data_IF_072492855463
#
_entry.id   IF_072492855463
#
_cell.length_a   1.000
_cell.length_b   1.000
_cell.length_c   1.000
_cell.angle_alpha   90.00
_cell.angle_beta   90.00
_cell.angle_gamma   90.00
#
_symmetry.space_group_name_H-M   'P 1'
#
loop_
_entity.id
_entity.type
_entity.pdbx_description
1 polymer ?
#
# COMPACT_ATOMS: atom_id res chain seq x y z
N UNK A 1 -17.60 17.45 -23.10
CA UNK A 1 -17.24 18.27 -24.55
C UNK A 1 -16.55 17.39 -25.32
N UNK A 2 -17.25 16.32 -26.18
CA UNK A 2 -16.71 15.13 -27.43
C UNK A 2 -15.17 15.44 -28.13
N UNK A 3 -15.03 16.95 -28.00
CA UNK A 3 -13.75 17.14 -28.53
C UNK A 3 -12.70 17.73 -28.15
N UNK A 4 -12.83 17.72 -26.39
CA UNK A 4 -11.82 17.96 -25.87
C UNK A 4 -10.74 16.90 -25.08
N UNK A 5 -11.37 15.21 -24.92
CA UNK A 5 -10.68 14.54 -24.13
C UNK A 5 -9.68 14.27 -25.10
N UNK A 6 -8.35 14.64 -24.49
CA UNK A 6 -6.69 14.05 -25.25
C UNK A 6 -6.66 12.91 -24.51
N UNK A 7 -6.35 11.73 -25.56
CA UNK A 7 -5.40 10.30 -24.80
C UNK A 7 -4.39 10.78 -23.75
N UNK A 8 -5.15 10.16 -22.92
CA UNK A 8 -4.11 9.60 -21.62
C UNK A 8 -2.34 9.25 -22.35
N UNK A 9 -1.19 9.55 -21.70
CA UNK A 9 -0.22 9.38 -21.77
C UNK A 9 0.71 9.30 -20.46
N UNK A 10 2.13 8.63 -20.51
CA UNK A 10 2.81 8.71 -19.04
C UNK A 10 4.25 8.68 -19.84
N UNK A 11 5.00 9.24 -19.55
CA UNK A 11 6.66 9.34 -20.23
C UNK A 11 7.34 9.07 -18.98
N UNK A 12 8.02 7.62 -19.36
CA UNK A 12 8.96 6.98 -17.70
C UNK A 12 10.39 6.86 -18.98
N UNK A 13 11.01 7.26 -17.65
CA UNK A 13 12.39 6.96 -17.59
C UNK A 13 13.20 6.39 -16.46
N UNK A 14 13.89 5.55 -16.50
CA UNK A 14 14.71 4.62 -15.54
C UNK A 14 16.38 4.75 -15.93
N UNK A 15 16.53 4.63 -14.71
CA UNK A 15 18.13 4.17 -14.61
C UNK A 15 18.61 2.90 -13.85
N UNK A 16 19.41 1.97 -14.45
CA UNK A 16 19.77 0.42 -13.24
C UNK A 16 21.13 0.77 -13.65
N UNK A 17 22.07 0.55 -12.32
CA UNK A 17 23.52 0.91 -12.09
C UNK A 17 23.39 -1.26 -11.21
N UNK A 18 24.03 -2.37 -12.08
CA UNK A 18 24.07 -3.56 -11.41
C UNK A 18 25.51 -3.34 -11.44
N UNK A 19 25.90 -4.41 -10.10
CA UNK A 19 27.56 -4.82 -9.79
C UNK A 19 27.26 -6.14 -9.38
N UNK A 20 28.40 -6.83 -9.58
CA UNK A 20 28.45 -7.98 -8.95
C UNK A 20 29.65 -7.99 -7.59
N UNK A 21 28.87 -8.18 -6.83
CA UNK A 21 29.81 -8.59 -5.22
C UNK A 21 30.80 -9.42 -5.11
N UNK A 22 30.68 -10.37 -5.77
CA UNK A 22 31.06 -12.11 -5.46
C UNK A 22 30.70 -12.90 -4.93
N UNK A 23 30.91 -13.90 -5.11
CA UNK A 23 30.98 -15.13 -4.46
C UNK A 23 28.83 -15.16 -4.47
N UNK A 24 28.94 -15.19 -5.79
CA UNK A 24 27.23 -15.26 -6.67
C UNK A 24 26.34 -14.40 -6.42
N UNK A 25 26.94 -13.09 -5.52
CA UNK A 25 26.13 -12.12 -5.24
C UNK A 25 25.79 -11.06 -6.29
N UNK A 26 24.48 -10.54 -6.40
CA UNK A 26 24.70 -9.02 -7.39
C UNK A 26 23.77 -8.18 -6.85
N UNK A 27 24.65 -7.03 -7.09
CA UNK A 27 23.38 -5.67 -6.45
C UNK A 27 23.19 -5.20 -7.89
N UNK A 28 21.80 -4.42 -7.78
CA UNK A 28 21.02 -3.14 -8.86
C UNK A 28 20.22 -2.60 -8.03
N UNK A 29 20.65 -1.30 -8.26
CA UNK A 29 20.37 -0.02 -8.09
C UNK A 29 19.62 0.81 -8.70
N UNK A 30 18.48 0.84 -9.09
CA UNK A 30 17.94 2.01 -9.45
C UNK A 30 16.84 2.98 -9.50
N UNK A 31 16.73 3.73 -10.46
CA UNK A 31 15.57 4.74 -10.28
C UNK A 31 14.58 4.70 -11.65
N UNK A 32 13.80 4.83 -10.83
CA UNK A 32 11.93 4.25 -11.57
C UNK A 32 11.38 5.93 -11.61
N UNK A 33 11.27 7.10 -12.87
CA UNK A 33 10.33 8.07 -12.55
C UNK A 33 9.21 8.22 -13.61
N UNK A 34 7.87 8.48 -13.81
CA UNK A 34 6.79 8.96 -14.34
C UNK A 34 6.29 10.10 -14.38
N UNK A 35 5.82 10.36 -15.49
CA UNK A 35 4.94 11.80 -15.80
C UNK A 35 3.89 11.37 -16.19
N UNK A 36 3.01 11.52 -15.48
CA UNK A 36 1.74 11.36 -16.78
C UNK A 36 0.57 12.50 -16.44
N UNK A 37 0.05 12.65 -17.68
CA UNK A 37 -0.47 13.67 -18.32
C UNK A 37 -2.36 13.32 -18.94
N UNK A 38 -2.91 14.47 -18.66
CA UNK A 38 -4.51 14.28 -19.30
C UNK A 38 -4.80 12.96 -19.05
N UNK A 39 -4.71 12.48 -17.84
CA UNK A 39 -4.90 11.16 -17.17
C UNK A 39 -6.64 11.31 -17.00
N UNK A 40 -7.82 10.15 -17.67
CA UNK A 40 -9.14 10.36 -16.89
C UNK A 40 -9.66 10.83 -15.43
N UNK A 41 -10.71 11.90 -15.31
CA UNK A 41 -11.08 12.14 -13.62
C UNK A 41 -12.37 12.26 -13.59
N UNK A 42 -12.94 12.26 -13.15
CA UNK A 42 -14.25 12.36 -12.95
C UNK A 42 -14.51 13.55 -11.82
N UNK A 43 -15.24 14.62 -12.48
CA UNK A 43 -15.87 15.47 -11.73
C UNK A 43 -17.32 16.11 -11.78
N UNK A 44 -18.02 17.03 -11.15
CA UNK A 44 -19.39 17.74 -11.56
C UNK A 44 -19.64 18.90 -12.25
N UNK A 45 -19.74 18.62 -13.14
CA UNK A 45 -19.66 20.07 -14.43
C UNK A 45 -20.99 20.68 -13.22
N UNK A 46 -21.61 20.70 -13.18
CA UNK A 46 -23.04 21.11 -12.52
C UNK A 46 -23.16 21.35 -11.16
N UNK A 47 -22.04 21.43 -10.47
CA UNK A 47 -21.60 21.65 -9.45
C UNK A 47 -21.95 22.50 -8.22
N UNK A 48 -22.81 22.75 -7.47
CA UNK A 48 -23.52 24.33 -6.67
C UNK A 48 -22.29 24.89 -6.05
N UNK A 49 -22.51 26.20 -5.96
CA UNK A 49 -20.82 27.20 -5.52
C UNK A 49 -21.30 26.87 -3.56
N UNK A 50 -20.64 26.37 -3.26
CA UNK A 50 -20.37 26.59 -1.45
C UNK A 50 -22.02 28.07 -1.02
N UNK A 51 -22.61 28.01 0.07
CA UNK A 51 -23.43 28.63 0.39
C UNK A 51 -24.52 28.00 1.81
N UNK A 52 -24.66 29.11 2.57
CA UNK A 52 -25.15 28.66 3.32
C UNK A 52 -26.53 29.26 3.34
N UNK A 53 -27.30 29.98 2.33
CA UNK A 53 -28.73 30.03 2.13
C UNK A 53 -29.16 29.85 0.47
N UNK A 54 -30.15 29.44 0.14
CA UNK A 54 -30.85 28.88 -1.27
C UNK A 54 -30.93 27.49 -1.36
N UNK A 55 -31.16 26.71 -2.49
CA UNK A 55 -31.63 25.41 -2.46
C UNK A 55 -30.20 25.54 -3.25
N UNK A 56 -29.43 23.86 -3.15
CA UNK A 56 -28.53 22.92 -4.39
C UNK A 56 -28.74 23.76 -5.52
N UNK A 57 -29.85 23.19 -5.95
CA UNK A 57 -30.59 23.88 -7.30
C UNK A 57 -30.14 25.19 -7.99
N UNK A 58 -30.50 25.94 -7.24
CA UNK A 58 -30.44 27.60 -7.28
C UNK A 58 -28.82 27.80 -7.33
N UNK A 59 -28.07 27.52 -7.12
CA UNK A 59 -26.80 27.66 -6.75
C UNK A 59 -25.93 27.01 -8.10
N UNK A 60 -26.34 26.48 -8.53
CA UNK A 60 -25.40 25.49 -9.79
C UNK A 60 -25.63 26.57 -10.86
N UNK A 61 -25.02 25.93 -11.68
CA UNK A 61 -24.58 26.52 -13.27
C UNK A 61 -26.18 26.68 -13.94
N UNK A 62 -26.86 25.57 -13.64
CA UNK A 62 -27.62 25.31 -14.83
C UNK A 62 -28.88 24.25 -13.40
N UNK A 63 -29.79 25.21 -13.10
CA UNK A 63 -30.77 25.12 -12.14
C UNK A 63 -31.43 23.93 -12.72
N UNK A 64 -32.06 24.37 -13.58
CA UNK A 64 -33.13 23.50 -14.33
C UNK A 64 -32.49 21.80 -14.66
N UNK A 65 -30.94 21.32 -14.73
CA UNK A 65 -30.72 20.28 -14.33
C UNK A 65 -30.36 19.47 -13.14
N UNK A 66 -30.36 18.24 -13.34
CA UNK A 66 -29.92 17.61 -12.36
C UNK A 66 -28.03 17.76 -11.84
N UNK A 67 -27.55 16.65 -11.37
CA UNK A 67 -26.14 16.31 -11.07
C UNK A 67 -25.97 15.98 -12.73
N UNK A 68 -24.40 16.78 -13.13
CA UNK A 68 -24.09 16.38 -14.01
C UNK A 68 -22.52 15.97 -14.25
N UNK A 69 -22.32 14.60 -14.47
CA UNK A 69 -21.20 14.25 -14.24
C UNK A 69 -20.11 13.89 -15.57
N UNK A 70 -18.90 14.35 -15.69
CA UNK A 70 -17.97 14.33 -16.48
C UNK A 70 -17.20 13.64 -16.11
N UNK A 71 -16.60 12.93 -17.52
CA UNK A 71 -15.04 11.97 -17.39
C UNK A 71 -14.36 13.21 -18.16
N UNK A 72 -13.29 13.90 -17.51
CA UNK A 72 -12.07 14.84 -18.45
C UNK A 72 -11.44 14.32 -18.24
N UNK A 73 -10.39 14.65 -18.92
CA UNK A 73 -8.17 14.84 -19.05
C UNK A 73 -7.91 15.39 -18.39
N UNK A 74 -8.23 16.17 -17.12
CA UNK A 74 -7.65 17.10 -16.22
C UNK A 74 -6.85 16.46 -15.28
N UNK A 75 -6.57 15.28 -14.95
CA UNK A 75 -5.64 14.44 -14.26
C UNK A 75 -3.75 14.08 -14.47
N UNK A 76 -3.25 14.54 -13.58
CA UNK A 76 -2.19 14.26 -13.34
C UNK A 76 -1.46 13.77 -12.48
N UNK A 77 -0.33 12.82 -12.53
CA UNK A 77 0.61 11.99 -11.64
C UNK A 77 2.19 11.97 -12.12
N UNK A 78 2.53 12.09 -11.01
CA UNK A 78 4.31 11.83 -11.05
C UNK A 78 4.20 11.09 -10.21
N UNK A 79 5.29 10.16 -10.42
CA UNK A 79 5.85 9.25 -9.38
C UNK A 79 7.27 9.17 -9.89
N UNK A 80 8.28 9.34 -8.77
CA UNK A 80 9.17 8.83 -8.35
C UNK A 80 9.98 7.79 -7.45
N UNK A 81 10.52 6.79 -7.59
CA UNK A 81 11.66 5.58 -6.87
C UNK A 81 13.05 5.60 -7.05
N UNK A 82 13.28 5.22 -5.75
CA UNK A 82 14.81 4.93 -5.84
C UNK A 82 14.11 3.20 -5.65
N UNK A 83 14.85 2.31 -6.10
CA UNK A 83 14.68 0.58 -6.01
C UNK A 83 16.36 -0.26 -5.84
N UNK A 84 16.17 -0.85 -5.01
CA UNK A 84 17.21 -1.54 -4.32
C UNK A 84 17.15 -2.72 -4.57
N UNK A 85 18.27 -4.19 -5.16
CA UNK A 85 18.13 -5.22 -5.46
C UNK A 85 19.23 -5.70 -5.25
N UNK A 86 19.23 -6.92 -4.03
CA UNK A 86 20.51 -7.85 -3.71
C UNK A 86 19.94 -8.96 -4.34
N UNK A 87 20.73 -9.64 -4.93
CA UNK A 87 20.31 -11.14 -5.15
C UNK A 87 21.42 -11.77 -5.20
N UNK A 88 21.40 -13.19 -4.28
CA UNK A 88 22.50 -14.43 -4.32
C UNK A 88 21.76 -15.77 -4.86
N UNK A 89 22.63 -16.02 -6.32
CA UNK A 89 22.21 -17.29 -6.97
C UNK A 89 22.36 -18.16 -6.10
N UNK A 90 21.77 -19.45 -6.09
CA UNK A 90 21.67 -20.55 -5.43
C UNK A 90 23.02 -21.15 -5.34
N UNK A 91 23.98 -21.64 -3.80
CA UNK A 91 25.40 -21.33 -3.76
C UNK A 91 25.38 -21.59 -2.29
N UNK A 92 26.12 -22.68 -2.32
CA UNK A 92 26.55 -23.79 -0.58
C UNK A 92 25.33 -23.62 0.42
N UNK A 93 24.46 -23.87 -0.25
CA UNK A 93 23.20 -24.34 0.06
C UNK A 93 21.97 -23.07 0.34
N UNK A 94 22.28 -21.62 -0.07
CA UNK A 94 21.38 -20.67 0.42
C UNK A 94 21.58 -19.82 -1.06
N UNK A 95 20.08 -19.24 -1.09
CA UNK A 95 19.59 -18.35 -2.11
C UNK A 95 18.95 -17.17 -1.41
N UNK A 96 19.14 -15.57 -1.87
CA UNK A 96 18.13 -14.62 -1.24
C UNK A 96 17.90 -14.21 -2.20
N UNK A 97 16.73 -13.23 -2.31
CA UNK A 97 16.17 -12.18 -3.13
C UNK A 97 15.81 -10.75 -1.88
N UNK A 98 16.57 -10.10 -2.34
CA UNK A 98 15.76 -8.80 -1.24
C UNK A 98 15.46 -7.89 -2.50
N UNK A 99 14.50 -6.94 -1.84
CA UNK A 99 13.91 -5.66 -2.87
C UNK A 99 13.48 -4.67 -1.58
N UNK A 100 14.24 -3.39 -2.01
CA UNK A 100 13.44 -2.61 -1.21
C UNK A 100 13.13 -1.56 -2.40
N UNK A 101 11.74 -0.58 -2.36
CA UNK A 101 11.28 0.45 -3.13
C UNK A 101 11.23 1.50 -1.84
N UNK A 102 12.12 3.07 -2.05
CA UNK A 102 11.56 4.04 -1.86
C UNK A 102 11.12 4.98 -2.35
N UNK A 103 9.61 5.47 -2.74
CA UNK A 103 8.65 5.40 -3.64
C UNK A 103 7.76 7.10 -3.35
N UNK A 104 7.32 7.88 -4.00
CA UNK A 104 6.74 8.92 -4.04
C UNK A 104 5.92 8.87 -5.34
N UNK A 105 4.50 8.70 -5.04
CA UNK A 105 3.54 9.12 -6.01
C UNK A 105 2.73 9.97 -5.44
N UNK A 106 2.21 11.48 -6.66
CA UNK A 106 1.36 12.53 -6.56
C UNK A 106 0.81 12.23 -7.33
N UNK A 107 -0.57 12.73 -7.31
CA UNK A 107 -1.61 12.95 -8.15
C UNK A 107 -2.83 13.90 -7.69
N UNK A 108 -3.91 14.47 -8.99
CA UNK A 108 -4.72 15.03 -8.59
C UNK A 108 -6.24 14.33 -8.69
N UNK A 109 -5.64 13.04 -8.03
CA UNK A 109 -7.14 11.72 -8.39
C UNK A 109 -6.09 10.04 -8.43
N UNK A 110 -6.25 9.37 -8.03
CA UNK A 110 -5.83 8.10 -8.33
C UNK A 110 -6.16 7.21 -9.25
N UNK A 111 -7.73 7.86 -8.97
CA UNK A 111 -8.23 6.79 -10.53
C UNK A 111 -9.10 7.38 -11.54
N UNK A 112 -10.05 7.04 -12.43
CA UNK A 112 -10.80 7.84 -12.61
C UNK A 112 -12.62 7.63 -11.91
N UNK A 113 -12.50 6.34 -11.50
CA UNK A 113 -13.67 6.57 -10.20
C UNK A 113 -12.66 6.54 -8.50
N UNK A 114 -12.98 5.45 -7.87
CA UNK A 114 -12.66 5.30 -6.60
C UNK A 114 -11.35 3.74 -7.22
N UNK A 115 -10.45 3.81 -6.18
CA UNK A 115 -8.89 3.33 -6.05
C UNK A 115 -8.54 3.74 -4.35
N UNK A 116 -9.17 2.59 -3.31
CA UNK A 116 -9.31 1.80 -2.47
C UNK A 116 -9.86 3.17 -1.52
N UNK A 117 -8.80 4.18 -0.75
CA UNK A 117 -9.25 5.55 0.01
C UNK A 117 -9.85 6.52 -0.81
N UNK A 118 -9.96 6.64 -2.34
CA UNK A 118 -9.77 7.71 -2.69
C UNK A 118 -11.26 8.19 -3.03
N UNK A 119 -11.79 9.37 -2.80
CA UNK A 119 -13.06 9.94 -2.95
C UNK A 119 -13.44 9.73 -4.56
N UNK A 120 -14.24 9.60 -4.77
CA UNK A 120 -15.39 9.92 -6.45
C UNK A 120 -15.20 10.88 -7.25
N UNK A 121 -15.30 11.88 -6.72
CA UNK A 121 -15.03 13.19 -7.33
C UNK A 121 -14.25 14.31 -6.33
N UNK A 122 -13.19 15.18 -7.02
CA UNK A 122 -12.95 16.41 -6.33
C UNK A 122 -13.96 16.82 -5.19
N UNK A 123 -13.49 17.84 -4.03
CA UNK A 123 -14.35 18.17 -3.47
C UNK A 123 -14.48 19.55 -4.09
N UNK A 124 -13.97 19.76 -4.65
CA UNK A 124 -14.40 21.04 -5.65
C UNK A 124 -14.11 21.05 -7.19
N UNK A 125 -14.70 20.64 -7.84
CA UNK A 125 -14.76 20.58 -9.77
C UNK A 125 -14.08 21.57 -10.20
N UNK A 126 -14.18 22.81 -9.30
CA UNK A 126 -13.78 24.37 -10.21
C UNK A 126 -11.68 24.35 -9.86
N UNK A 127 -11.49 23.81 -8.28
CA UNK A 127 -10.10 24.28 -8.03
C UNK A 127 -9.58 22.64 -7.91
N UNK A 128 -9.49 21.82 -9.20
CA UNK A 128 -8.46 21.06 -9.41
C UNK A 128 -6.91 20.62 -8.67
N UNK A 129 -6.51 21.94 -8.17
CA UNK A 129 -5.34 22.12 -8.17
C UNK A 129 -5.31 21.68 -6.33
N UNK A 130 -6.59 21.64 -5.47
CA UNK A 130 -6.25 21.42 -4.61
C UNK A 130 -6.42 19.98 -4.25
N UNK A 131 -6.49 19.31 -5.57
CA UNK A 131 -6.57 17.91 -5.17
C UNK A 131 -5.23 17.27 -4.96
N UNK A 132 -4.16 18.36 -5.46
CA UNK A 132 -2.57 17.53 -5.39
C UNK A 132 -2.40 17.17 -4.33
N UNK A 133 -2.41 15.62 -3.84
CA UNK A 133 -1.77 14.89 -2.93
C UNK A 133 -1.19 13.62 -3.02
N UNK A 134 -0.72 13.23 -1.95
CA UNK A 134 -0.32 11.81 -2.35
C UNK A 134 -1.50 10.50 -3.08
N UNK A 135 -0.69 9.90 -4.00
CA UNK A 135 -1.91 8.86 -4.53
C UNK A 135 -2.13 7.82 -3.59
N UNK A 136 -3.61 7.69 -3.39
CA UNK A 136 -3.95 6.27 -2.36
C UNK A 136 -3.41 5.44 -2.45
N UNK A 137 -2.22 5.13 -3.62
CA UNK A 137 -1.95 3.45 -3.70
C UNK A 137 -0.16 4.30 -3.41
N UNK A 138 -0.46 4.92 -2.70
CA UNK A 138 1.35 5.78 -2.40
C UNK A 138 1.95 5.02 -0.91
N UNK A 139 3.33 4.49 -1.28
CA UNK A 139 4.19 3.37 -0.53
C UNK A 139 4.95 4.12 -0.45
N UNK A 140 5.29 4.63 0.68
CA UNK A 140 6.90 5.34 0.82
C UNK A 140 7.92 4.44 0.66
N UNK A 141 7.54 3.19 1.54
CA UNK A 141 8.91 2.48 1.60
C UNK A 141 7.87 0.92 1.46
N UNK A 142 8.89 0.08 0.97
CA UNK A 142 8.26 -1.35 0.81
C UNK A 142 9.69 -1.90 0.48
N UNK A 143 9.82 -3.06 1.14
CA UNK A 143 10.91 -3.96 1.36
C UNK A 143 10.45 -5.56 1.28
N UNK A 144 10.88 -6.59 0.36
CA UNK A 144 10.60 -8.26 0.87
C UNK A 144 11.99 -8.66 0.53
N UNK A 145 12.25 -9.32 1.83
CA UNK A 145 13.00 -10.29 2.23
C UNK A 145 12.95 -12.15 1.47
N UNK A 146 13.45 -12.74 0.48
CA UNK A 146 13.13 -14.02 0.40
C UNK A 146 14.51 -14.53 0.82
N UNK A 147 14.61 -15.60 1.59
CA UNK A 147 15.84 -16.59 2.05
C UNK A 147 14.90 -17.90 1.77
N UNK A 148 16.01 -18.54 1.02
CA UNK A 148 16.06 -20.27 1.55
C UNK A 148 17.17 -20.77 1.81
N UNK A 149 17.53 -21.62 2.57
CA UNK A 149 18.62 -21.88 3.45
C UNK A 149 18.36 -23.65 3.53
N UNK A 150 19.45 -24.27 2.78
CA UNK A 150 19.59 -25.95 2.95
C UNK A 150 20.50 -25.78 4.09
N UNK A 151 19.80 -26.47 5.74
CA UNK A 151 20.97 -26.66 6.76
C UNK A 151 21.81 -27.70 6.44
N UNK A 152 23.18 -26.66 6.57
CA UNK A 152 24.34 -27.89 6.19
C UNK A 152 24.43 -28.98 7.40
N UNK A 153 23.77 -30.00 7.61
CA UNK A 153 23.84 -30.89 8.30
C UNK A 153 23.30 -31.99 7.55
N UNK A 154 23.95 -32.94 8.10
CA UNK A 154 24.02 -34.75 7.61
C UNK A 154 24.87 -34.99 6.67
N UNK A 155 25.03 -36.06 5.71
CA UNK A 155 26.05 -36.94 4.82
C UNK A 155 26.67 -35.73 3.68
N UNK A 156 27.58 -36.03 3.69
CA UNK A 156 27.99 -34.85 2.91
C UNK A 156 28.19 -33.70 3.00
N UNK A 157 27.12 -33.07 3.91
CA UNK A 157 27.60 -31.49 4.63
C UNK A 157 28.25 -31.28 5.48
N UNK A 158 28.32 -29.84 5.91
CA UNK A 158 29.43 -29.66 6.94
C UNK A 158 29.47 -30.20 8.39
N UNK A 159 28.25 -30.31 8.88
CA UNK A 159 27.72 -30.61 10.19
C UNK A 159 27.46 -32.47 10.57
N UNK A 160 27.27 -33.29 11.22
CA UNK A 160 27.04 -34.11 11.68
C UNK A 160 27.08 -35.29 10.51
N UNK A 161 28.43 -35.11 9.39
CA UNK A 161 28.70 -35.80 8.79
C UNK A 161 28.65 -37.46 8.46
N UNK A 162 27.48 -38.04 8.93
CA UNK A 162 27.70 -39.55 9.48
C UNK A 162 26.72 -40.23 9.30
N UNK A 163 26.58 -41.48 8.68
CA UNK A 163 25.75 -41.65 8.13
C UNK A 163 24.65 -42.63 8.82
N UNK A 164 23.38 -42.99 8.74
CA UNK A 164 22.18 -43.99 9.29
C UNK A 164 21.02 -42.87 9.56
N UNK A 165 19.97 -43.51 10.66
CA UNK A 165 19.19 -42.96 11.48
C UNK A 165 19.28 -41.72 11.31
N UNK A 166 20.16 -41.16 12.25
CA UNK A 166 20.62 -40.12 12.76
C UNK A 166 20.42 -39.07 11.28
N UNK A 167 21.26 -39.37 9.70
CA UNK A 167 21.05 -38.37 8.91
C UNK A 167 19.71 -38.46 8.23
N UNK A 168 19.20 -39.48 8.34
CA UNK A 168 17.61 -39.87 8.02
C UNK A 168 16.94 -38.83 8.49
N UNK A 169 16.49 -38.41 9.71
CA UNK A 169 16.48 -37.30 10.68
C UNK A 169 16.28 -36.19 10.31
N UNK A 170 18.00 -36.07 10.42
CA UNK A 170 18.36 -34.22 10.49
C UNK A 170 19.36 -34.07 9.51
N UNK A 171 19.18 -34.80 8.70
CA UNK A 171 20.34 -34.41 7.34
C UNK A 171 19.27 -33.70 6.64
N UNK A 172 19.50 -32.61 5.62
CA UNK A 172 18.57 -32.44 3.94
C UNK A 172 17.49 -31.44 4.77
N UNK A 173 17.39 -30.43 5.63
CA UNK A 173 16.43 -29.58 6.16
C UNK A 173 16.64 -28.30 5.05
N UNK A 174 15.38 -27.65 4.77
CA UNK A 174 15.28 -26.34 3.87
C UNK A 174 14.28 -25.47 4.73
N UNK A 175 14.83 -24.79 4.81
CA UNK A 175 14.44 -23.40 5.69
C UNK A 175 13.93 -22.32 4.18
N UNK A 176 12.77 -21.75 4.77
CA UNK A 176 12.42 -20.37 3.42
C UNK A 176 11.73 -20.06 4.52
N UNK A 177 12.09 -18.49 4.30
CA UNK A 177 11.50 -17.57 4.55
C UNK A 177 11.27 -16.09 3.85
N UNK A 178 9.91 -15.72 3.72
CA UNK A 178 9.55 -14.42 3.48
C UNK A 178 9.23 -13.30 4.65
N UNK A 179 9.95 -12.01 4.11
CA UNK A 179 9.67 -11.31 5.24
C UNK A 179 8.88 -9.85 3.94
N UNK A 180 8.11 -9.24 4.61
CA UNK A 180 7.85 -7.84 4.07
C UNK A 180 7.43 -6.93 4.47
N UNK A 181 8.07 -5.66 5.07
CA UNK A 181 7.91 -4.09 5.49
C UNK A 181 6.97 -3.66 4.43
N UNK A 182 6.07 -3.03 5.14
CA UNK A 182 5.47 -1.85 4.01
C UNK A 182 5.26 -0.46 5.10
N UNK A 183 5.16 0.73 4.37
CA UNK A 183 4.29 1.95 5.15
C UNK A 183 3.20 1.74 4.85
N UNK A 184 2.41 2.28 5.43
CA UNK A 184 0.90 2.66 5.03
C UNK A 184 0.47 3.43 4.10
N UNK A 185 -0.74 3.10 3.35
CA UNK A 185 -0.89 3.80 2.41
C UNK A 185 -1.77 5.54 2.58
N UNK A 186 -2.05 6.46 2.05
CA UNK A 186 -2.30 7.60 2.82
C UNK A 186 -3.93 7.39 2.06
N UNK A 187 -4.53 8.05 3.44
CA UNK A 187 -5.80 8.57 3.43
C UNK A 187 -6.83 9.99 3.78
N UNK A 188 -7.37 10.37 3.14
CA UNK A 188 -8.10 11.77 3.15
C UNK A 188 -8.76 11.66 4.34
N UNK A 189 -9.02 12.80 5.21
CA UNK A 189 -10.33 12.78 6.18
C UNK A 189 -11.30 13.76 5.58
N UNK A 190 -12.41 13.00 5.91
CA UNK A 190 -13.74 13.41 5.43
C UNK A 190 -14.50 14.11 6.35
N UNK A 191 -15.62 14.77 5.79
CA UNK A 191 -16.53 15.07 7.25
C UNK A 191 -17.68 14.25 6.88
N UNK A 192 -17.88 13.36 5.86
CA UNK A 192 -19.54 12.58 5.59
C UNK A 192 -20.34 13.28 5.49
N UNK A 193 -20.70 14.39 5.79
CA UNK A 193 -21.36 15.17 5.56
C UNK A 193 -21.35 16.37 4.26
N UNK A 194 -22.06 17.02 3.49
CA UNK A 194 -22.67 18.10 2.53
C UNK A 194 -22.58 19.00 3.74
N UNK A 195 -21.53 19.68 4.24
CA UNK A 195 -20.89 20.73 4.82
C UNK A 195 -20.64 22.13 3.99
N UNK A 196 -20.43 21.71 2.85
CA UNK A 196 -20.03 22.97 1.74
C UNK A 196 -21.28 23.45 1.18
N UNK A 197 -22.67 22.22 1.60
CA UNK A 197 -24.01 22.67 0.46
C UNK A 197 -24.15 23.04 -0.93
N UNK A 198 -22.92 22.06 -1.59
CA UNK A 198 -22.90 21.70 -2.91
C UNK A 198 -23.78 20.63 -3.10
N UNK A 199 -24.27 19.90 -2.46
CA UNK A 199 -24.84 18.45 -2.90
C UNK A 199 -24.15 17.54 -3.30
N UNK A 200 -22.20 17.86 -2.64
CA UNK A 200 -21.57 17.26 -3.74
C UNK A 200 -21.14 16.00 -2.76
N UNK A 201 -20.83 16.09 -1.16
CA UNK A 201 -20.79 15.14 -0.26
C UNK A 201 -19.55 14.58 -0.24
N UNK A 202 -18.58 15.09 -0.92
CA UNK A 202 -16.99 14.61 -0.41
C UNK A 202 -16.29 15.62 0.11
N UNK A 203 -16.68 16.36 1.30
CA UNK A 203 -16.02 17.56 1.94
C UNK A 203 -14.78 16.82 2.43
N UNK A 204 -14.01 17.48 2.94
CA UNK A 204 -12.67 17.83 3.60
C UNK A 204 -12.91 19.02 5.15
N UNK A 205 -12.00 18.08 6.24
CA UNK A 205 -12.39 19.68 6.60
C UNK A 205 -11.45 20.61 6.79
N UNK A 206 -11.41 21.44 7.99
CA UNK A 206 -10.12 22.35 7.90
C UNK A 206 -8.79 22.04 8.65
N UNK A 207 -8.03 22.39 8.30
CA UNK A 207 -6.90 21.78 9.25
C UNK A 207 -6.60 23.26 10.14
N UNK A 208 -6.45 22.79 11.51
CA UNK A 208 -5.76 23.60 12.65
C UNK A 208 -4.61 24.15 12.26
N UNK A 209 -4.19 23.94 11.55
CA UNK A 209 -2.18 24.02 11.44
C UNK A 209 -1.56 23.07 12.25
N UNK A 210 -2.01 21.91 13.44
CA UNK A 210 -1.21 21.43 13.77
C UNK A 210 -1.18 20.21 12.90
N UNK A 211 0.01 19.21 13.84
CA UNK A 211 1.20 18.64 12.57
C UNK A 211 -0.52 17.23 12.94
N UNK A 212 -0.98 16.41 11.42
CA UNK A 212 -1.53 15.76 11.88
C UNK A 212 -0.90 14.13 12.27
N UNK A 213 0.44 14.02 11.83
CA UNK A 213 1.37 12.63 11.74
C UNK A 213 1.61 13.03 13.46
N UNK A 214 1.12 11.91 14.33
CA UNK A 214 1.73 11.67 15.71
C UNK A 214 2.98 11.47 15.70
N UNK A 215 3.92 11.41 16.56
CA UNK A 215 5.25 10.86 17.44
C UNK A 215 4.55 9.30 17.56
N UNK A 216 5.80 8.36 16.81
CA UNK A 216 5.40 6.67 16.71
C UNK A 216 5.33 6.42 18.40
N UNK A 217 6.04 6.93 19.35
CA UNK A 217 5.50 6.39 20.63
C UNK A 217 4.23 6.62 21.34
N UNK A 218 3.15 7.61 20.01
CA UNK A 218 2.20 8.36 20.74
C UNK A 218 1.15 7.97 19.91
N UNK A 219 0.86 6.47 18.87
CA UNK A 219 0.45 6.51 17.77
C UNK A 219 0.11 4.74 18.80
N UNK A 220 -1.29 4.23 18.04
CA UNK A 220 -2.02 3.57 19.02
C UNK A 220 -3.26 3.09 18.63
N UNK A 221 -4.26 2.11 18.90
CA UNK A 221 -5.11 1.77 18.03
C UNK A 221 -6.60 3.08 18.28
N UNK A 222 -6.39 3.51 19.84
CA UNK A 222 -7.21 4.89 20.25
C UNK A 222 -6.82 6.14 19.85
N UNK A 223 -5.79 6.25 19.10
CA UNK A 223 -5.18 7.49 18.52
C UNK A 223 -4.24 6.93 17.51
N UNK A 224 -4.47 6.75 16.05
CA UNK A 224 -3.55 6.77 14.71
C UNK A 224 -2.59 7.91 14.66
N UNK A 225 -3.79 9.15 14.72
CA UNK A 225 -3.06 10.57 14.37
C UNK A 225 -3.45 11.73 15.02
N UNK A 226 -3.12 13.15 15.03
CA UNK A 226 -3.29 13.95 15.40
C UNK A 226 -4.79 14.40 15.00
N UNK A 227 -6.21 13.73 15.93
CA UNK A 227 -7.42 14.52 15.31
C UNK A 227 -7.67 16.14 15.38
N UNK A 228 -6.59 16.66 16.56
CA UNK A 228 -7.04 18.15 16.52
C UNK A 228 -6.47 18.74 15.71
N UNK A 229 -5.82 18.15 14.42
CA UNK A 229 -5.24 18.72 13.39
C UNK A 229 -6.34 19.15 12.49
N UNK A 230 -7.67 18.76 12.96
CA UNK A 230 -8.78 18.56 11.89
C UNK A 230 -10.07 19.32 12.92
N UNK A 231 -10.62 20.10 11.58
CA UNK A 231 -12.01 20.67 12.57
C UNK A 231 -12.66 21.03 11.51
N UNK A 232 -14.38 20.46 12.64
CA UNK A 232 -15.37 20.86 10.94
C UNK A 232 -15.53 21.97 10.42
N UNK A 233 -15.36 22.28 9.33
CA UNK A 233 -15.03 23.63 8.15
C UNK A 233 -17.08 24.26 8.88
N UNK A 234 -16.80 25.36 8.69
CA UNK A 234 -18.52 26.39 8.66
C UNK A 234 -19.04 25.80 7.35
N UNK A 235 -20.18 25.58 8.01
CA UNK A 235 -21.17 25.25 7.15
C UNK A 235 -21.32 26.21 5.74
N UNK A 236 -21.82 25.81 4.52
CA UNK A 236 -21.47 26.59 3.18
C UNK A 236 -19.86 27.05 2.92
N UNK A 237 -19.23 26.07 3.24
CA UNK A 237 -17.32 25.96 3.09
C UNK A 237 -17.27 24.87 2.29
N UNK A 238 -15.82 25.10 1.38
CA UNK A 238 -14.91 24.03 1.75
C UNK A 238 -14.11 23.86 2.35
N UNK A 239 -13.57 22.79 2.73
CA UNK A 239 -12.30 22.65 4.01
C UNK A 239 -11.02 22.86 2.92
N UNK A 240 -9.66 23.65 4.19
CA UNK A 240 -8.62 24.10 3.69
C UNK A 240 -7.99 22.52 3.90
N UNK A 241 -7.98 21.11 4.56
CA UNK A 241 -7.56 20.06 4.75
C UNK A 241 -7.06 19.61 3.46
N UNK A 242 -5.51 19.03 2.89
CA UNK A 242 -4.91 18.56 1.98
C UNK A 242 -5.64 17.15 1.70
N UNK A 243 -5.79 16.73 0.47
CA UNK A 243 -6.47 15.38 0.18
C UNK A 243 -4.77 14.30 0.49
N UNK A 244 -5.25 13.14 0.95
CA UNK A 244 -4.46 12.21 1.05
C UNK A 244 -3.46 12.62 2.14
N UNK A 245 -3.60 13.25 3.75
CA UNK A 245 -2.26 13.83 4.73
C UNK A 245 -2.42 13.15 6.05
N UNK A 246 -3.43 11.59 6.06
CA UNK A 246 -3.32 10.48 6.86
C UNK A 246 -2.91 9.51 6.51
N UNK A 247 -1.37 9.18 6.92
CA UNK A 247 -0.60 7.87 6.39
C UNK A 247 -1.22 6.64 7.30
N UNK A 248 -1.79 5.13 7.26
CA UNK A 248 -2.46 4.44 7.76
C UNK A 248 -1.56 3.31 8.43
N UNK A 249 -1.86 2.86 8.74
CA UNK A 249 -0.95 1.34 9.08
C UNK A 249 -0.04 0.89 8.34
N UNK A 250 0.87 0.62 8.37
CA UNK A 250 1.71 -0.25 7.41
C UNK A 250 1.13 -2.02 7.85
N UNK A 251 2.47 -2.75 6.92
CA UNK A 251 2.38 -4.36 6.96
C UNK A 251 4.02 -4.70 7.47
N UNK A 252 3.81 -5.60 8.55
CA UNK A 252 4.81 -6.26 8.54
C UNK A 252 3.85 -7.90 8.86
N UNK A 253 4.78 -8.42 7.66
CA UNK A 253 4.69 -9.75 7.43
C UNK A 253 5.71 -10.57 7.27
N UNK A 254 5.77 -11.64 8.51
CA UNK A 254 6.80 -12.86 8.22
C UNK A 254 6.19 -14.01 8.14
N UNK A 255 6.60 -14.69 7.03
CA UNK A 255 6.21 -16.15 6.45
C UNK A 255 7.66 -16.85 6.64
N UNK A 256 7.28 -18.23 6.86
CA UNK A 256 8.11 -19.45 7.03
C UNK A 256 7.88 -20.44 6.95
N UNK A 257 8.88 -21.35 6.08
CA UNK A 257 8.63 -22.30 5.62
C UNK A 257 9.77 -23.34 6.28
N UNK A 258 9.67 -24.97 6.18
CA UNK A 258 10.38 -25.96 6.57
C UNK A 258 9.88 -26.99 5.69
N UNK A 259 10.87 -27.90 4.95
CA UNK A 259 10.45 -28.65 3.82
C UNK A 259 12.13 -29.72 4.57
N UNK A 260 10.91 -30.78 4.60
CA UNK A 260 12.32 -31.91 3.90
C UNK A 260 11.83 -33.18 2.56
N UNK A 261 12.75 -33.68 1.71
CA UNK A 261 12.22 -34.85 1.31
C UNK A 261 13.32 -36.21 2.40
N UNK A 262 12.05 -37.35 2.27
CA UNK A 262 12.57 -37.97 3.23
C UNK A 262 13.10 -39.38 1.58
N UNK A 263 14.54 -39.79 1.37
CA UNK A 263 14.21 -40.82 0.49
C UNK A 263 13.91 -42.06 1.28
N UNK A 264 12.90 -42.96 0.61
CA UNK A 264 12.91 -44.25 1.32
C UNK A 264 13.51 -45.44 0.24
N UNK A 265 13.63 -45.66 -0.86
CA UNK A 265 14.03 -46.26 -1.75
C UNK A 265 14.46 -45.21 -3.15
N UNK A 266 15.39 -45.94 -3.95
CA UNK A 266 15.63 -45.66 -5.27
C UNK A 266 13.89 -45.50 -6.05
N UNK A 267 13.72 -44.35 -6.31
CA UNK A 267 12.63 -43.90 -6.91
C UNK A 267 11.02 -43.32 -6.03
N UNK A 268 11.66 -43.61 -4.56
CA UNK A 268 10.54 -43.14 -3.61
C UNK A 268 10.93 -42.32 -2.16
N UNK A 269 10.40 -41.56 -2.60
CA UNK A 269 10.42 -40.48 -1.40
C UNK A 269 9.25 -39.50 -0.87
N UNK A 270 9.30 -39.20 0.34
CA UNK A 270 8.34 -38.57 0.69
C UNK A 270 9.04 -37.02 1.49
N UNK A 271 7.59 -36.05 1.37
CA UNK A 271 7.88 -34.95 1.41
C UNK A 271 7.52 -34.28 2.41
N UNK A 272 8.33 -34.16 3.58
CA UNK A 272 7.26 -33.04 4.36
C UNK A 272 7.28 -31.53 4.32
N UNK A 273 6.55 -30.87 4.58
CA UNK A 273 5.87 -29.22 4.07
C UNK A 273 5.30 -28.62 5.23
N UNK A 274 6.13 -27.80 6.15
CA UNK A 274 5.31 -26.94 7.46
C UNK A 274 5.65 -25.63 6.63
N UNK A 275 4.39 -24.92 6.90
CA UNK A 275 4.42 -23.14 6.30
C UNK A 275 3.58 -22.58 7.68
N UNK A 276 3.85 -21.46 7.93
CA UNK A 276 3.04 -20.38 8.87
C UNK A 276 3.59 -19.51 8.33
N UNK A 277 1.96 -18.45 7.81
CA UNK A 277 1.69 -17.46 7.52
C UNK A 277 1.74 -16.22 9.01
N UNK A 278 1.87 -15.05 8.98
CA UNK A 278 2.05 -14.54 9.81
C UNK A 278 3.00 -15.13 10.85
N UNK A 279 4.08 -15.72 10.86
CA UNK A 279 4.78 -16.87 12.03
C UNK A 279 4.73 -16.36 13.15
N UNK A 280 5.11 -14.77 13.43
CA UNK A 280 5.16 -14.13 15.01
C UNK A 280 4.03 -13.60 15.14
N UNK A 281 2.95 -14.12 14.60
CA UNK A 281 1.36 -13.70 15.02
C UNK A 281 1.29 -12.12 15.46
N UNK A 282 2.00 -10.99 14.07
CA UNK A 282 1.85 -9.73 14.85
C UNK A 282 0.45 -9.32 13.87
N UNK A 283 0.16 -8.32 14.64
CA UNK A 283 -1.21 -7.71 14.72
C UNK A 283 -1.00 -7.20 13.37
N UNK A 284 -1.28 -7.16 12.40
CA UNK A 284 -1.12 -5.78 11.01
C UNK A 284 -2.95 -5.25 11.17
N UNK A 285 -2.97 -3.84 11.60
CA UNK A 285 -3.54 -2.88 11.99
C UNK A 285 -4.46 -2.80 10.81
N UNK A 286 -6.09 -2.57 11.39
CA UNK A 286 -6.80 -2.01 9.78
C UNK A 286 -6.89 -0.85 9.64
N UNK A 287 -7.70 0.17 8.75
CA UNK A 287 -7.54 1.93 8.54
C UNK A 287 -8.46 2.03 10.27
N UNK A 288 -8.07 3.18 10.36
CA UNK A 288 -8.67 4.30 11.78
C UNK A 288 -9.76 5.16 11.09
N UNK A 289 -10.45 5.50 11.45
CA UNK A 289 -12.03 6.41 10.94
C UNK A 289 -11.26 7.74 11.03
N UNK A 290 -11.52 7.93 9.54
CA UNK A 290 -11.13 9.38 9.11
C UNK A 290 -12.42 10.15 9.05
N UNK A 291 -13.45 9.73 9.67
CA UNK A 291 -14.71 10.74 9.47
C UNK A 291 -14.82 11.93 10.74
N UNK A 292 -14.27 13.11 10.27
CA UNK A 292 -14.09 14.02 11.60
C UNK A 292 -15.02 14.29 12.37
N UNK A 293 -16.57 14.29 12.26
CA UNK A 293 -17.59 13.82 13.08
C UNK A 293 -17.78 12.64 13.94
N UNK A 294 -17.23 11.46 13.74
CA UNK A 294 -16.96 10.45 14.07
C UNK A 294 -17.06 10.15 15.76
N UNK A 295 -17.88 9.77 16.66
CA UNK A 295 -17.54 8.94 17.77
C UNK A 295 -15.82 8.39 17.89
N UNK A 296 -15.35 7.66 16.60
CA UNK A 296 -14.46 6.84 16.41
C UNK A 296 -13.07 7.56 15.61
N UNK A 297 -13.28 8.80 15.70
CA UNK A 297 -12.32 9.46 14.75
C UNK A 297 -10.73 9.31 15.00
N UNK A 298 -10.05 8.91 14.34
CA UNK A 298 -7.98 8.29 14.61
C UNK A 298 -8.62 6.89 15.44
N UNK A 299 -9.20 6.22 15.67
CA UNK A 299 -9.06 4.96 16.10
C UNK A 299 -9.57 4.06 15.17
N UNK A 300 -9.02 2.60 15.48
CA UNK A 300 -8.85 1.84 14.56
C UNK A 300 -9.38 0.21 15.52
N UNK A 301 -10.30 -0.01 14.68
CA UNK A 301 -11.64 -1.34 15.36
C UNK A 301 -11.07 -2.47 14.87
N UNK A 302 -10.45 -3.12 13.40
CA UNK A 302 -9.96 -3.75 12.62
C UNK A 302 -8.51 -4.20 12.64
N UNK A 303 -7.79 -5.21 12.07
CA UNK A 303 -6.82 -5.46 11.37
C UNK A 303 -6.93 -6.05 9.89
N UNK A 304 -6.02 -5.98 9.56
CA UNK A 304 -5.93 -5.68 7.72
C UNK A 304 -5.87 -7.11 7.34
N UNK A 305 -4.77 -8.36 8.07
CA UNK A 305 -4.10 -9.55 7.74
C UNK A 305 -5.11 -10.22 8.85
N UNK A 306 -5.28 -11.60 8.23
CA UNK A 306 -5.55 -12.57 9.04
C UNK A 306 -4.37 -12.83 10.25
N UNK A 307 -4.69 -13.40 11.43
CA UNK A 307 -3.74 -13.88 11.98
C UNK A 307 -2.47 -15.15 12.07
N UNK A 308 -1.84 -15.87 12.59
CA UNK A 308 -1.23 -16.66 11.91
C UNK A 308 -1.62 -18.55 11.75
N UNK A 309 -1.45 -18.56 10.72
CA UNK A 309 -2.12 -19.53 9.40
C UNK A 309 -1.13 -20.46 9.77
N UNK A 310 -1.19 -22.06 9.86
CA UNK A 310 -0.07 -23.12 9.97
C UNK A 310 -0.82 -24.11 9.19
N UNK A 311 0.26 -24.89 8.07
CA UNK A 311 -0.02 -25.41 7.36
C UNK A 311 0.98 -26.82 6.99
N UNK A 312 0.56 -27.96 7.21
CA UNK A 312 1.15 -29.36 7.39
C UNK A 312 1.05 -30.08 5.78
N UNK A 313 1.78 -30.63 5.19
CA UNK A 313 2.03 -31.40 3.99
C UNK A 313 2.41 -32.49 3.94
N UNK A 314 1.96 -33.67 3.58
CA UNK A 314 2.66 -35.10 3.11
C UNK A 314 2.47 -35.30 1.97
N UNK A 315 3.83 -35.56 1.31
CA UNK A 315 3.83 -36.00 -0.73
C UNK A 315 4.36 -36.91 -0.44
N UNK A 316 3.30 -38.42 -0.90
CA UNK A 316 4.73 -39.26 -1.55
C UNK A 316 4.88 -39.46 -2.99
N UNK A 317 5.99 -39.56 -3.49
CA UNK A 317 6.62 -39.92 -4.89
C UNK A 317 6.74 -41.23 -4.86
N UNK A 318 6.60 -41.39 -6.25
CA UNK A 318 6.65 -42.80 -6.78
C UNK A 318 7.41 -42.79 -8.15
#
# INVERSE_FOLDING_TARGET
NIYNRRTPYSIQYLLNIQHELGGDTALEVGYIGSVSRRLESLRVFNEAIPGTTGSVASRSPYPELGRIQEVDGSGKANYNALSVKLQRRFSKGLTYLFGYTWSRSIDTGSAIRVHDTDTLFPQDSYDLRAERGLSSFDTAHRSVTSVLYELPVGKGRRFLNRSGIADAVIGGWQLGSIFTLQSGFPETVITSKDQSNTGAGYDRPNATGQNAILPRGERNVERWFNTDAFVLQPFGTHGNAGRNTIILPGLIQWDFSVHKEFRIVENQAVQFRFEAFNFPNHPNWGNPDVTVISPSFGKIRTTRTNMREMQVALKYMF
#
